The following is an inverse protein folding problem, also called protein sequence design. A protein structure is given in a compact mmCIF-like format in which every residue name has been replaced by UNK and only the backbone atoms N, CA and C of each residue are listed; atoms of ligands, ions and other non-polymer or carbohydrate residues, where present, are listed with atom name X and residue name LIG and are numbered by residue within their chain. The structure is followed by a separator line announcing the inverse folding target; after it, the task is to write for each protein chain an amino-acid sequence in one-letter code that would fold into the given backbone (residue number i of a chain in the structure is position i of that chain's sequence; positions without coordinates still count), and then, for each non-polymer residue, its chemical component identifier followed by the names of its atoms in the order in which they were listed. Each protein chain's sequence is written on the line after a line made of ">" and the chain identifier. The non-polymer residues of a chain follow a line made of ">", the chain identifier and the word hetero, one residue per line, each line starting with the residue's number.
data_IF_250961199465
#
_entry.id   IF_250961199465
#
_cell.length_a   1.000
_cell.length_b   1.000
_cell.length_c   1.000
_cell.angle_alpha   90.00
_cell.angle_beta   90.00
_cell.angle_gamma   90.00
#
_symmetry.space_group_name_H-M   'P 1'
#
loop_
_entity.id
_entity.type
_entity.pdbx_description
1 polymer ?
#
# COMPACT_ATOMS: atom_id res chain seq x y z
N UNK A 1 52.65 45.26 -23.95
CA UNK A 1 50.90 45.98 -23.71
C UNK A 1 49.84 44.27 -24.30
N UNK A 2 49.72 43.56 -23.41
CA UNK A 2 49.13 43.47 -21.69
C UNK A 2 49.14 42.20 -21.32
N UNK A 3 50.08 41.15 -20.73
CA UNK A 3 49.41 41.36 -19.26
C UNK A 3 48.79 40.01 -19.55
N UNK A 4 49.21 38.83 -19.15
CA UNK A 4 48.18 37.55 -18.62
C UNK A 4 47.73 37.56 -17.00
N UNK A 5 46.58 37.65 -16.19
CA UNK A 5 46.72 37.27 -14.97
C UNK A 5 46.16 35.79 -15.04
N UNK A 6 46.82 35.35 -13.86
CA UNK A 6 46.16 33.75 -13.54
C UNK A 6 45.28 33.92 -12.87
N UNK A 7 44.88 32.78 -12.25
CA UNK A 7 43.60 32.91 -11.51
C UNK A 7 42.34 32.96 -11.72
N UNK A 8 41.26 31.64 -11.37
CA UNK A 8 40.39 31.49 -10.50
C UNK A 8 41.06 29.69 -10.49
N UNK A 9 41.14 29.15 -9.19
CA UNK A 9 40.87 27.69 -8.77
C UNK A 9 39.40 27.81 -8.24
N UNK A 10 38.44 27.50 -8.97
CA UNK A 10 36.94 27.68 -8.20
C UNK A 10 36.84 26.00 -7.72
N UNK A 11 37.62 25.88 -6.88
CA UNK A 11 37.23 24.77 -5.56
C UNK A 11 35.67 24.87 -5.30
N UNK A 12 34.74 24.19 -5.91
CA UNK A 12 33.53 24.02 -5.82
C UNK A 12 33.12 23.03 -5.02
N UNK A 13 32.74 23.35 -3.79
CA UNK A 13 32.37 23.30 -2.41
C UNK A 13 31.25 21.91 -3.17
N UNK A 14 31.42 20.69 -2.11
CA UNK A 14 29.97 19.91 -2.15
C UNK A 14 29.56 20.52 -1.36
N UNK A 15 28.81 21.58 -0.87
CA UNK A 15 27.73 21.99 0.16
C UNK A 15 26.33 21.10 -0.22
N UNK A 16 26.41 19.66 0.37
CA UNK A 16 25.32 19.14 0.57
C UNK A 16 25.69 18.22 1.66
N UNK A 17 24.73 18.98 2.71
CA UNK A 17 24.85 18.48 4.24
C UNK A 17 24.63 16.39 3.96
N UNK A 18 24.37 16.08 5.53
CA UNK A 18 24.33 14.28 5.46
C UNK A 18 22.71 14.41 4.99
N UNK A 19 22.37 14.18 3.78
CA UNK A 19 21.53 13.39 3.02
C UNK A 19 20.87 12.12 3.62
N UNK A 20 20.08 12.55 5.16
CA UNK A 20 18.97 11.39 5.91
C UNK A 20 18.82 11.23 4.40
N UNK A 21 19.07 9.76 4.60
CA UNK A 21 18.26 8.83 3.22
C UNK A 21 17.19 9.30 4.17
N UNK A 22 16.26 9.68 2.93
CA UNK A 22 15.13 9.70 2.87
C UNK A 22 14.61 7.30 2.83
N UNK A 23 13.51 7.66 4.10
CA UNK A 23 13.16 6.47 4.12
C UNK A 23 13.12 5.58 2.79
N UNK A 24 13.50 4.84 1.63
CA UNK A 24 13.10 4.66 0.40
C UNK A 24 12.28 3.18 0.88
N UNK A 25 11.02 3.97 1.43
CA UNK A 25 9.81 2.70 1.60
C UNK A 25 9.43 2.68 -0.24
N UNK A 26 9.37 1.43 -0.67
CA UNK A 26 9.71 0.00 -1.89
C UNK A 26 7.66 0.72 -1.89
N UNK A 27 8.11 0.70 -3.22
CA UNK A 27 6.78 1.03 -4.08
C UNK A 27 5.47 0.50 -3.32
N UNK A 28 6.06 -1.35 -3.18
CA UNK A 28 4.58 -2.25 -2.49
C UNK A 28 4.16 -1.79 -0.96
N UNK A 29 5.29 -1.17 -0.21
CA UNK A 29 4.97 -0.62 0.94
C UNK A 29 3.61 0.82 1.18
N UNK A 30 3.67 1.28 0.01
CA UNK A 30 2.70 2.70 -0.17
C UNK A 30 1.71 2.60 -0.56
N UNK A 31 1.69 1.44 -1.49
CA UNK A 31 0.57 0.61 -1.94
C UNK A 31 -0.49 -0.09 -0.97
N UNK A 32 0.37 -1.01 -0.40
CA UNK A 32 -0.47 -1.38 0.78
C UNK A 32 -1.13 -0.41 1.63
N UNK A 33 0.06 0.64 2.44
CA UNK A 33 -0.68 1.78 3.16
C UNK A 33 -1.96 2.25 2.75
N UNK A 34 -1.74 3.10 1.47
CA UNK A 34 -2.74 3.41 0.49
C UNK A 34 -4.37 3.05 0.40
N UNK A 35 -3.56 1.54 0.23
CA UNK A 35 -5.44 0.63 0.29
C UNK A 35 -5.91 0.11 1.78
N UNK A 36 -4.63 0.11 2.49
CA UNK A 36 -5.57 0.34 4.27
C UNK A 36 -6.08 1.24 4.39
N UNK A 37 -5.85 2.60 3.93
CA UNK A 37 -6.29 4.01 4.71
C UNK A 37 -7.57 4.09 3.92
N UNK A 38 -7.76 3.77 2.24
CA UNK A 38 -9.09 4.02 1.45
C UNK A 38 -9.56 3.23 2.03
N UNK A 39 -9.61 1.53 2.31
CA UNK A 39 -10.60 1.06 2.64
C UNK A 39 -11.35 0.89 4.06
N UNK A 40 -10.17 1.82 4.71
CA UNK A 40 -10.75 2.01 6.31
C UNK A 40 -11.81 2.81 6.25
N UNK A 41 -11.54 3.80 5.63
CA UNK A 41 -12.29 5.19 5.70
C UNK A 41 -13.55 4.87 4.99
N UNK A 42 -13.47 3.85 3.86
CA UNK A 42 -14.37 3.61 3.05
C UNK A 42 -15.86 2.60 3.44
N UNK A 43 -14.82 1.70 3.63
CA UNK A 43 -15.24 0.33 4.10
C UNK A 43 -15.56 -0.19 5.47
N UNK A 44 -14.89 0.54 6.32
CA UNK A 44 -14.34 0.93 7.58
C UNK A 44 -13.60 -0.81 8.18
N UNK A 45 -12.69 -1.30 6.84
CA UNK A 45 -11.84 -2.30 7.04
C UNK A 45 -10.99 -1.84 8.20
N UNK A 46 -10.45 -3.07 9.06
CA UNK A 46 -9.36 -2.77 9.88
C UNK A 46 -8.10 -3.82 8.71
N UNK A 47 -7.05 -3.07 9.57
CA UNK A 47 -5.45 -3.82 9.15
C UNK A 47 -5.60 -5.33 9.48
N UNK A 48 -6.52 -5.41 10.43
CA UNK A 48 -5.70 -6.94 10.87
C UNK A 48 -7.20 -7.89 9.92
N UNK A 49 -8.50 -7.43 9.69
CA UNK A 49 -9.37 -7.58 8.53
C UNK A 49 -8.49 -8.15 6.80
N UNK A 50 -8.01 -7.30 6.75
CA UNK A 50 -7.54 -6.73 5.43
C UNK A 50 -6.43 -8.06 5.32
N UNK A 51 -5.37 -8.21 6.48
CA UNK A 51 -4.07 -9.32 6.11
C UNK A 51 -4.62 -10.76 6.79
N UNK A 52 -5.81 -11.04 7.00
CA UNK A 52 -6.72 -12.10 7.49
C UNK A 52 -6.65 -13.01 5.93
N UNK A 53 -6.83 -14.29 6.57
CA UNK A 53 -6.81 -15.19 5.63
C UNK A 53 -7.68 -15.28 4.54
N UNK A 54 -7.51 -14.92 3.55
CA UNK A 54 -8.76 -15.29 2.20
C UNK A 54 -8.73 -13.37 1.27
N UNK A 55 -8.88 -12.79 2.68
CA UNK A 55 -8.17 -10.86 2.38
C UNK A 55 -7.32 -10.90 1.20
N UNK A 56 -7.42 -9.34 0.46
CA UNK A 56 -6.34 -9.00 -0.18
C UNK A 56 -5.05 -8.62 0.29
N UNK A 57 -4.22 -8.35 1.92
CA UNK A 57 -3.22 -8.32 2.05
C UNK A 57 -2.87 -9.56 2.36
N UNK A 58 -3.79 -10.68 2.72
CA UNK A 58 -3.06 -12.25 3.35
C UNK A 58 -1.70 -12.33 2.40
N UNK A 59 -0.76 -12.83 3.17
CA UNK A 59 0.36 -13.68 2.40
C UNK A 59 0.07 -14.25 1.01
N UNK A 60 -0.84 -14.84 0.81
CA UNK A 60 -1.16 -15.60 -0.04
C UNK A 60 -1.75 -14.74 -1.30
N UNK A 61 -2.20 -13.84 -1.30
CA UNK A 61 -2.81 -13.03 -1.85
C UNK A 61 -2.18 -11.48 -2.21
N UNK A 62 -0.93 -11.56 -1.58
CA UNK A 62 -0.43 -10.01 -1.39
C UNK A 62 0.27 -9.84 -2.81
N UNK A 63 0.93 -10.96 -3.30
CA UNK A 63 1.44 -10.52 -4.43
C UNK A 63 1.13 -10.14 -5.91
N UNK A 64 -0.59 -11.03 -5.58
CA UNK A 64 -1.42 -10.89 -6.64
C UNK A 64 -2.12 -9.58 -6.44
N UNK A 65 -2.35 -9.11 -5.46
CA UNK A 65 -2.60 -7.83 -5.22
C UNK A 65 -2.25 -6.70 -5.82
N UNK A 66 -0.99 -6.39 -5.52
CA UNK A 66 0.35 -5.92 -5.49
C UNK A 66 0.37 -5.69 -7.18
N UNK A 67 0.77 -7.03 -8.07
CA UNK A 67 0.56 -7.39 -9.26
C UNK A 67 -0.81 -6.66 -9.78
N UNK A 68 -2.02 -6.90 -9.85
CA UNK A 68 -3.10 -5.88 -10.10
C UNK A 68 -3.28 -4.45 -9.97
N UNK A 69 -2.68 -3.91 -8.40
CA UNK A 69 -2.50 -2.64 -8.10
C UNK A 69 -1.62 -1.74 -9.68
N UNK A 70 -0.36 -3.21 -10.06
CA UNK A 70 1.08 -2.59 -10.90
C UNK A 70 0.02 -2.03 -12.33
N UNK A 71 -0.69 -3.43 -12.22
CA UNK A 71 -1.40 -3.25 -13.60
C UNK A 71 -2.49 -2.25 -13.82
N UNK A 72 -2.92 -1.46 -12.78
CA UNK A 72 -3.96 -0.66 -13.09
C UNK A 72 -2.84 0.59 -12.78
N UNK A 73 -2.01 1.17 -12.43
CA UNK A 73 -1.11 2.02 -12.55
C UNK A 73 -0.70 2.42 -13.83
N UNK A 74 -0.84 1.00 -14.84
CA UNK A 74 0.25 0.97 -15.82
C UNK A 74 -1.05 1.15 -17.24
N UNK A 75 -1.87 0.48 -16.91
CA UNK A 75 -2.95 0.31 -18.25
C UNK A 75 -3.79 1.26 -18.00
N UNK A 76 -4.67 1.98 -18.82
CA UNK A 76 -5.83 2.81 -18.97
C UNK A 76 -6.63 1.69 -18.24
N UNK A 77 -6.66 1.02 -17.56
CA UNK A 77 -7.75 0.22 -16.30
C UNK A 77 -8.72 1.38 -15.97
N UNK A 78 -10.04 1.76 -16.18
CA UNK A 78 -11.09 2.21 -16.01
C UNK A 78 -11.10 2.35 -14.01
N UNK A 79 -11.15 0.89 -13.22
CA UNK A 79 -11.53 1.03 -12.11
C UNK A 79 -10.82 -0.39 -11.69
N UNK A 80 -10.75 -0.48 -10.12
CA UNK A 80 -9.92 -1.54 -9.28
C UNK A 80 -11.60 -1.71 -8.40
N UNK A 81 -11.89 -3.10 -8.14
CA UNK A 81 -13.02 -3.29 -7.29
C UNK A 81 -12.33 -3.71 -6.46
N UNK A 82 -13.05 -3.58 -4.84
CA UNK A 82 -12.78 -4.07 -3.81
C UNK A 82 -14.62 -4.52 -2.90
N UNK A 83 -14.71 -5.96 -3.09
CA UNK A 83 -15.39 -6.29 -2.60
C UNK A 83 -15.53 -6.43 -0.97
N UNK A 84 -16.40 -5.93 0.19
CA UNK A 84 -16.50 -6.65 1.07
C UNK A 84 -17.67 -7.60 1.60
N UNK A 85 -16.91 -8.89 1.99
CA UNK A 85 -17.86 -9.96 1.98
C UNK A 85 -18.25 -10.61 3.65
N UNK A 86 -19.25 -10.32 4.46
CA UNK A 86 -19.19 -10.87 5.41
C UNK A 86 -18.95 -12.51 5.75
N UNK A 87 -17.26 -13.16 6.44
CA UNK A 87 -17.24 -14.12 6.98
C UNK A 87 -18.35 -15.09 6.98
N UNK A 88 -18.55 -15.46 6.48
CA UNK A 88 -19.84 -16.93 6.91
C UNK A 88 -19.44 -17.23 8.43
N UNK A 89 -19.81 -17.50 8.99
CA UNK A 89 -19.71 -18.15 10.69
C UNK A 89 -20.37 -19.47 10.10
N UNK A 90 -20.00 -20.44 10.16
CA UNK A 90 -20.25 -21.69 10.01
C UNK A 90 -21.13 -22.04 11.27
N UNK A 91 -22.32 -22.35 11.20
CA UNK A 91 -23.60 -22.41 12.38
C UNK A 91 -23.10 -23.62 12.68
N UNK A 92 -22.52 -23.40 13.97
CA UNK A 92 -22.27 -24.78 14.67
C UNK A 92 -22.80 -24.33 16.26
N UNK A 93 -24.13 -24.47 16.86
CA UNK A 93 -24.68 -24.30 17.51
C UNK A 93 -24.82 -23.52 18.36
N UNK A 94 -25.68 -22.96 18.58
CA UNK A 94 -25.98 -21.52 19.46
C UNK A 94 -25.44 -21.95 20.81
N UNK A 95 -24.91 -21.06 21.34
CA UNK A 95 -24.91 -20.37 22.97
C UNK A 95 -24.70 -18.50 22.68
N UNK A 96 -25.94 -17.82 22.76
CA UNK A 96 -25.33 -16.15 22.90
C UNK A 96 -24.41 -15.96 23.70
N UNK A 97 -23.62 -15.10 22.74
CA UNK A 97 -22.85 -13.56 23.27
C UNK A 97 -23.31 -12.68 22.55
N UNK A 98 -23.05 -11.55 22.36
CA UNK A 98 -22.89 -10.53 22.08
C UNK A 98 -21.74 -10.26 21.25
N UNK A 99 -21.01 -9.73 20.35
CA UNK A 99 -20.26 -9.36 19.93
C UNK A 99 -18.98 -10.39 19.55
N UNK A 100 -19.59 -10.74 18.79
CA UNK A 100 -18.72 -11.63 17.08
C UNK A 100 -18.81 -10.54 16.15
N UNK A 101 -17.54 -9.74 16.30
CA UNK A 101 -16.97 -9.14 14.77
C UNK A 101 -17.14 -9.73 13.78
N UNK A 102 -18.05 -9.60 13.28
CA UNK A 102 -18.14 -10.01 11.92
C UNK A 102 -17.25 -10.31 10.99
N UNK A 103 -16.39 -10.64 11.24
CA UNK A 103 -14.90 -10.60 10.16
C UNK A 103 -15.29 -10.73 9.10
N UNK A 104 -14.74 -9.66 8.49
CA UNK A 104 -15.19 -9.03 6.79
C UNK A 104 -13.75 -9.99 5.51
N UNK A 105 -14.56 -10.22 5.01
CA UNK A 105 -13.55 -10.70 3.69
C UNK A 105 -13.28 -10.08 3.03
N UNK A 106 -12.14 -9.42 2.57
CA UNK A 106 -12.28 -8.05 1.39
C UNK A 106 -11.40 -8.59 0.03
N UNK A 107 -12.18 -8.92 -1.29
CA UNK A 107 -11.56 -9.64 -2.17
C UNK A 107 -11.05 -8.57 -3.39
N UNK A 108 -10.27 -8.99 -4.34
CA UNK A 108 -10.50 -7.85 -5.37
C UNK A 108 -11.30 -8.40 -6.57
N UNK A 109 -12.09 -7.67 -7.40
CA UNK A 109 -12.59 -8.33 -8.38
C UNK A 109 -12.18 -7.82 -9.76
N UNK A 110 -12.07 -8.39 -11.09
CA UNK A 110 -11.61 -7.95 -12.03
C UNK A 110 -13.43 -7.29 -12.47
N UNK A 111 -13.26 -6.38 -13.67
CA UNK A 111 -14.58 -5.66 -14.35
C UNK A 111 -14.73 -6.99 -14.99
#
# INVERSE_FOLDING_TARGET
>A
MMEDPMLQNGNGVPNGGPHQPTPTTTPTQDIIHYLTNVLEVTLGATDDELRSDGSLLCASLLEDTLARCTRFAQEAQVALYVLKEAAKVSETSGIDDEDTEDHAVYTLRPE
#
